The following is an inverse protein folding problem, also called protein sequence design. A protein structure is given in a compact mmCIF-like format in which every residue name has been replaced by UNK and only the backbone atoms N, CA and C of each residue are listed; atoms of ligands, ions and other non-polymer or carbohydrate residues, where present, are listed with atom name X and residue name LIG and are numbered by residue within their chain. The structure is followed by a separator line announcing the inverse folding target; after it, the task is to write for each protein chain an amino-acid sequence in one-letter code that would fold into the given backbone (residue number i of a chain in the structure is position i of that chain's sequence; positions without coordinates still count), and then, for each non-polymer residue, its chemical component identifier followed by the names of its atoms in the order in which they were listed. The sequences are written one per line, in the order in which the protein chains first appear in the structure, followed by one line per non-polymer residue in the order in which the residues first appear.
data_IF_330071775690
#
_entry.id   IF_330071775690
#
_cell.length_a   1.000
_cell.length_b   1.000
_cell.length_c   1.000
_cell.angle_alpha   90.00
_cell.angle_beta   90.00
_cell.angle_gamma   90.00
#
_symmetry.space_group_name_H-M   'P 1'
#
loop_
_entity.id
_entity.type
_entity.pdbx_description
1 polymer ?
#
# COMPACT_ATOMS: atom_id res chain seq x y z
N UNK A 1 6.16 -2.27 10.21
CA UNK A 1 4.39 -1.28 10.23
C UNK A 1 3.74 -1.35 8.65
N UNK A 2 2.69 -2.11 8.23
CA UNK A 2 1.93 -2.09 7.17
C UNK A 2 1.49 -0.81 6.64
N UNK A 3 1.71 0.16 5.74
CA UNK A 3 1.72 1.08 5.01
C UNK A 3 0.15 0.79 3.90
N UNK A 4 -0.78 0.95 4.21
CA UNK A 4 -1.71 0.91 3.02
C UNK A 4 -2.32 2.33 2.56
N UNK A 5 -1.87 2.39 1.73
CA UNK A 5 -2.58 3.31 0.50
C UNK A 5 -3.62 3.03 -0.26
N UNK A 6 -4.44 3.96 -0.68
CA UNK A 6 -5.82 3.72 -1.29
C UNK A 6 -5.49 4.28 -2.31
N UNK A 7 -5.95 3.18 -3.33
CA UNK A 7 -5.41 2.90 -5.16
C UNK A 7 -6.17 4.35 -5.84
N UNK A 8 -7.33 4.37 -5.22
CA UNK A 8 -8.77 5.90 -5.46
C UNK A 8 -8.60 6.99 -4.97
N UNK A 9 -7.79 7.56 -4.31
CA UNK A 9 -7.74 9.07 -4.13
C UNK A 9 -6.71 9.99 -4.40
N UNK A 10 -7.09 11.06 -5.03
CA UNK A 10 -6.78 12.13 -5.81
C UNK A 10 -5.65 12.85 -4.76
N UNK A 11 -5.68 12.63 -3.27
CA UNK A 11 -4.46 13.30 -2.44
C UNK A 11 -3.30 12.49 -2.15
N UNK A 12 -3.32 11.22 -3.10
CA UNK A 12 -2.32 10.35 -2.56
C UNK A 12 -0.92 10.94 -2.14
N UNK A 13 -0.30 11.69 -2.29
CA UNK A 13 1.07 12.64 -1.96
C UNK A 13 0.61 13.21 -0.72
N UNK A 14 -0.27 13.89 -0.15
CA UNK A 14 -1.00 14.34 1.08
C UNK A 14 -0.92 13.44 1.60
N UNK A 15 -1.67 12.18 1.62
CA UNK A 15 -1.97 10.88 2.38
C UNK A 15 -0.24 10.47 2.94
N UNK A 16 0.48 10.26 2.09
CA UNK A 16 2.01 9.68 2.58
C UNK A 16 2.49 10.97 3.24
N UNK A 17 2.56 12.17 3.08
CA UNK A 17 3.07 13.24 4.01
C UNK A 17 2.93 13.14 5.47
N UNK A 18 0.84 13.05 5.22
CA UNK A 18 0.70 13.10 6.87
C UNK A 18 1.04 12.05 7.75
N UNK A 19 1.18 10.56 6.64
CA UNK A 19 1.72 9.09 7.82
C UNK A 19 2.58 9.58 7.66
N UNK A 20 3.63 9.82 7.09
CA UNK A 20 5.14 9.92 7.22
C UNK A 20 5.80 10.70 8.56
N UNK A 21 5.19 11.83 8.54
CA UNK A 21 4.72 13.19 10.16
C UNK A 21 4.48 12.23 11.04
N UNK A 22 3.42 11.61 10.60
CA UNK A 22 2.78 10.81 12.41
C UNK A 22 3.96 10.08 12.26
N UNK A 23 4.07 8.71 12.04
CA UNK A 23 5.82 7.27 11.88
C UNK A 23 6.70 8.43 12.39
N UNK A 24 7.44 9.49 12.37
CA UNK A 24 8.25 10.12 12.54
C UNK A 24 8.15 10.98 13.95
N UNK A 25 7.08 11.13 14.44
CA UNK A 25 6.88 11.78 15.79
C UNK A 25 6.35 10.27 16.55
N UNK A 26 6.22 9.18 16.07
CA UNK A 26 6.18 7.75 16.62
C UNK A 26 7.63 7.17 17.25
N UNK A 27 8.68 7.71 16.31
CA UNK A 27 10.39 7.15 16.41
C UNK A 27 9.81 5.80 15.43
N UNK A 28 9.07 6.12 14.45
CA UNK A 28 8.91 4.48 13.73
C UNK A 28 9.15 4.45 12.44
N UNK A 29 9.94 5.60 12.23
CA UNK A 29 10.63 5.85 10.88
C UNK A 29 11.61 4.67 10.37
N UNK A 30 12.23 4.47 11.02
CA UNK A 30 13.38 3.21 11.24
C UNK A 30 12.40 2.03 11.10
N UNK A 31 11.54 1.68 11.25
CA UNK A 31 11.04 0.38 10.67
C UNK A 31 10.73 -0.15 9.55
N UNK A 32 10.76 -1.29 9.12
CA UNK A 32 10.92 -1.94 7.93
C UNK A 32 9.42 -1.75 7.18
N UNK A 33 9.33 -1.21 6.88
CA UNK A 33 7.61 -1.07 5.47
C UNK A 33 7.09 -1.29 4.46
N UNK A 34 6.36 -1.81 4.49
CA UNK A 34 5.92 -2.73 2.89
C UNK A 34 5.06 -1.89 2.53
N UNK A 35 4.93 -1.33 1.11
CA UNK A 35 3.86 -0.55 0.50
C UNK A 35 3.10 -1.61 0.17
N UNK A 36 1.42 -1.14 0.37
CA UNK A 36 0.21 -2.29 -0.12
C UNK A 36 -0.37 -1.30 -0.65
N UNK A 37 -0.51 -1.12 -2.00
CA UNK A 37 -1.94 -0.27 -2.66
C UNK A 37 -3.08 -1.61 -2.19
N UNK A 38 -4.26 -0.93 -1.40
CA UNK A 38 -5.20 -1.38 -0.86
C UNK A 38 -6.37 -0.59 -1.43
N UNK A 39 -7.73 -1.33 -2.01
CA UNK A 39 -8.44 -1.24 -2.75
C UNK A 39 -8.62 -1.77 -4.05
N UNK A 40 -8.05 -2.27 -4.64
CA UNK A 40 -7.65 -2.62 -6.24
C UNK A 40 -8.82 -3.16 -6.61
N UNK A 41 -10.28 -3.19 -5.90
CA UNK A 41 -11.58 -3.85 -6.06
C UNK A 41 -12.09 -2.71 -7.16
N UNK A 42 -11.81 -1.02 -6.54
CA UNK A 42 -12.49 0.12 -6.61
C UNK A 42 -11.82 0.27 -8.32
N UNK A 43 -10.55 -0.34 -9.11
CA UNK A 43 -9.72 -0.08 -9.99
C UNK A 43 -10.43 -1.18 -10.96
N UNK A 44 -9.71 -0.36 -12.31
CA UNK A 44 -9.84 -1.95 -13.38
C UNK A 44 -8.59 -2.30 -13.28
N UNK A 45 -8.03 -3.80 -13.30
CA UNK A 45 -6.95 -4.76 -13.16
C UNK A 45 -5.46 -3.60 -13.99
N UNK A 46 -5.27 -3.38 -15.02
CA UNK A 46 -4.84 -2.37 -15.57
C UNK A 46 -3.91 -1.15 -15.00
N UNK A 47 -4.95 -0.59 -14.14
CA UNK A 47 -4.68 0.21 -13.44
C UNK A 47 -3.79 0.17 -12.24
N UNK A 48 -4.40 -0.68 -11.71
CA UNK A 48 -3.92 -1.24 -10.62
C UNK A 48 -2.50 -2.17 -10.69
N UNK A 49 -1.93 -2.61 -11.63
CA UNK A 49 -1.29 -3.22 -11.83
C UNK A 49 0.00 -2.15 -12.14
N UNK A 50 -0.33 -0.73 -13.49
CA UNK A 50 0.31 -0.03 -13.70
C UNK A 50 0.51 0.86 -12.67
N UNK A 51 -0.24 0.99 -11.14
CA UNK A 51 -0.08 1.81 -10.21
C UNK A 51 0.96 1.22 -9.15
N UNK A 52 1.03 -0.24 -9.41
CA UNK A 52 1.88 -0.83 -8.50
C UNK A 52 3.31 -0.67 -9.00
N UNK A 53 3.38 -0.56 -10.41
CA UNK A 53 4.47 -1.08 -10.75
C UNK A 53 5.32 0.15 -10.79
N UNK A 54 4.44 1.83 -10.55
CA UNK A 54 4.98 2.77 -10.75
C UNK A 54 5.50 3.37 -9.25
N UNK A 55 4.68 2.68 -8.38
CA UNK A 55 4.79 2.95 -7.02
C UNK A 55 5.93 2.13 -6.19
N UNK A 56 6.23 0.91 -6.98
CA UNK A 56 6.68 -0.37 -6.50
C UNK A 56 6.24 -0.79 -5.20
N UNK A 57 5.01 -0.85 -5.13
CA UNK A 57 4.43 -1.53 -4.13
C UNK A 57 3.41 -2.75 -4.30
N UNK A 58 2.71 -3.53 -3.59
CA UNK A 58 1.99 -4.97 -3.97
C UNK A 58 -0.16 -4.16 -4.25
N UNK A 59 -0.03 -4.24 -5.06
CA UNK A 59 -1.71 -4.35 -5.11
C UNK A 59 -2.55 -5.81 -4.65
N UNK A 60 -3.22 -5.08 -3.87
CA UNK A 60 -4.06 -6.15 -2.76
C UNK A 60 -5.47 -4.94 -2.70
N UNK A 61 -6.66 -6.17 -3.05
CA UNK A 61 -7.93 -6.04 -2.28
C UNK A 61 -8.21 -6.62 -1.11
N UNK A 62 -8.26 -5.44 0.23
CA UNK A 62 -8.50 -6.83 1.73
C UNK A 62 -10.27 -7.28 1.62
N UNK A 63 -10.55 -6.47 0.81
CA UNK A 63 -11.98 -7.23 0.90
C UNK A 63 -11.85 -8.52 -0.37
N UNK A 64 -11.26 -8.74 -1.48
CA UNK A 64 -11.07 -10.22 -2.03
C UNK A 64 -9.85 -11.18 -1.15
N UNK A 65 -9.81 -11.82 -0.37
CA UNK A 65 -8.31 -12.75 0.21
C UNK A 65 -7.86 -13.03 -0.65
N UNK A 66 -7.61 -13.88 -1.75
CA UNK A 66 -6.80 -14.42 -2.61
C UNK A 66 -6.10 -13.63 -3.01
N UNK A 67 -6.52 -12.29 -3.28
CA UNK A 67 -5.32 -11.24 -3.46
C UNK A 67 -4.23 -11.17 -2.64
N UNK A 68 -4.49 -11.67 -1.30
CA UNK A 68 -3.22 -11.53 -0.07
C UNK A 68 -1.80 -12.29 0.26
N UNK A 69 -2.24 -13.22 -1.28
CA UNK A 69 -1.17 -14.14 -0.88
C UNK A 69 0.00 -14.00 -1.39
N UNK A 70 0.35 -12.94 -2.19
CA UNK A 70 1.46 -12.07 -2.00
C UNK A 70 2.39 -11.65 -1.46
N UNK A 71 1.45 -10.88 -1.00
CA UNK A 71 1.60 -9.68 0.55
C UNK A 71 1.84 -10.69 1.67
N UNK A 72 1.54 -12.16 1.52
CA UNK A 72 1.60 -12.87 2.86
C UNK A 72 2.65 -13.34 2.52
N UNK A 73 3.54 -13.93 1.22
CA UNK A 73 4.88 -14.17 0.99
C UNK A 73 6.17 -13.50 1.28
N UNK A 74 5.64 -11.76 1.27
CA UNK A 74 6.69 -11.01 1.73
C UNK A 74 6.62 -10.48 2.98
N UNK A 75 5.96 -11.15 4.17
CA UNK A 75 5.66 -10.96 5.26
C UNK A 75 6.78 -11.79 5.59
N UNK A 76 6.55 -13.65 5.48
CA UNK A 76 6.89 -14.25 5.90
C UNK A 76 8.31 -14.58 5.72
N UNK A 77 9.01 -13.62 4.68
CA UNK A 77 10.35 -13.99 4.14
C UNK A 77 11.25 -13.14 5.20
#
# INVERSE_FOLDING_TARGET
MKKSWHATSGYLEKQIATVEEILANLDLQRTPTLLVLNKTDLLEPDEAHAMSKRMGGIAISALYPPSLSKLMEKIDA
#
